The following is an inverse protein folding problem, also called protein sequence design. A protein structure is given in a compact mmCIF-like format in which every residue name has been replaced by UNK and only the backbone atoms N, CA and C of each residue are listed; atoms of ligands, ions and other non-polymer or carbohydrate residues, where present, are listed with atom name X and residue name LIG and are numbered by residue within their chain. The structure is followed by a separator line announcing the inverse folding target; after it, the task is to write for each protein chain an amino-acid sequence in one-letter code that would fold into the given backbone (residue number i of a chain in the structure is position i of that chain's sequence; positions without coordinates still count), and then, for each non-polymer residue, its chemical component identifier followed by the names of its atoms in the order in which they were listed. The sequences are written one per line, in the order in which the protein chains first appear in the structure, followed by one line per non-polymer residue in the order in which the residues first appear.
data_IF_930285913824
#
_entry.id   IF_930285913824
#
_cell.length_a   1.000
_cell.length_b   1.000
_cell.length_c   1.000
_cell.angle_alpha   90.00
_cell.angle_beta   90.00
_cell.angle_gamma   90.00
#
_symmetry.space_group_name_H-M   'P 1'
#
loop_
_entity.id
_entity.type
_entity.pdbx_description
1 polymer ?
#
# COMPACT_ATOMS: atom_id res chain seq x y z
N UNK A 1 -3.77 -7.09 51.07
CA UNK A 1 -4.35 -7.73 49.79
C UNK A 1 -3.76 -6.96 48.57
N UNK A 2 -2.49 -6.06 48.81
CA UNK A 2 -2.20 -5.36 47.12
C UNK A 2 -1.34 -6.49 46.70
N UNK A 3 -0.54 -7.18 47.18
CA UNK A 3 0.18 -8.64 46.62
C UNK A 3 -0.63 -9.06 45.89
N UNK A 4 -1.53 -9.64 45.79
CA UNK A 4 -2.52 -10.32 44.61
C UNK A 4 -2.65 -9.66 43.50
N UNK A 5 -3.07 -8.20 43.65
CA UNK A 5 -3.46 -7.73 42.52
C UNK A 5 -2.51 -7.47 41.66
N UNK A 6 -0.89 -7.30 42.55
CA UNK A 6 0.46 -6.69 41.74
C UNK A 6 1.03 -8.44 40.91
N UNK A 7 0.31 -8.85 41.70
CA UNK A 7 0.47 -10.86 40.69
C UNK A 7 -0.20 -10.55 39.66
N UNK A 8 -1.57 -10.47 39.74
CA UNK A 8 -2.64 -10.51 38.45
C UNK A 8 -2.52 -9.45 37.25
N UNK A 9 -2.27 -8.43 37.68
CA UNK A 9 -1.53 -7.27 36.64
C UNK A 9 -0.34 -7.56 36.05
N UNK A 10 0.94 -8.94 36.80
CA UNK A 10 2.09 -9.21 35.79
C UNK A 10 1.68 -10.43 35.23
N UNK A 11 0.82 -10.91 35.13
CA UNK A 11 0.52 -12.13 34.64
C UNK A 11 -0.19 -11.88 33.57
N UNK A 12 -1.28 -10.77 33.95
CA UNK A 12 -2.00 -9.88 32.07
C UNK A 12 -1.07 -9.18 31.49
N UNK A 13 -0.13 -8.77 32.15
CA UNK A 13 1.28 -8.15 31.23
C UNK A 13 1.96 -9.19 30.27
N UNK A 14 2.55 -9.82 31.54
CA UNK A 14 2.85 -10.97 30.72
C UNK A 14 2.53 -11.93 29.58
N UNK A 15 0.62 -12.40 29.36
CA UNK A 15 0.19 -13.00 28.56
C UNK A 15 -0.34 -11.87 27.45
N UNK A 16 0.19 -10.85 27.64
CA UNK A 16 -0.24 -9.20 26.03
C UNK A 16 1.21 -9.48 25.56
N UNK A 17 1.97 -10.01 26.11
CA UNK A 17 3.16 -9.71 25.20
C UNK A 17 3.56 -10.92 24.19
N UNK A 18 2.63 -11.65 23.97
CA UNK A 18 2.73 -12.70 22.93
C UNK A 18 2.82 -11.63 21.76
N UNK A 19 3.78 -11.70 20.79
CA UNK A 19 3.42 -11.15 18.97
C UNK A 19 2.28 -12.19 18.33
N UNK A 20 1.18 -11.76 18.10
CA UNK A 20 0.46 -12.61 17.50
C UNK A 20 1.07 -12.00 15.83
N UNK A 21 1.51 -13.00 14.84
CA UNK A 21 2.12 -12.47 13.90
C UNK A 21 0.10 -12.06 13.27
N UNK A 22 0.17 -11.33 13.31
CA UNK A 22 -1.09 -10.22 12.14
C UNK A 22 -1.01 -10.26 11.24
N UNK A 23 -0.95 -11.25 10.18
CA UNK A 23 -1.35 -11.63 8.72
C UNK A 23 -2.46 -10.42 8.37
N UNK A 24 -1.62 -9.02 8.38
CA UNK A 24 -2.68 -8.30 7.46
C UNK A 24 -1.78 -8.46 6.28
N UNK A 25 -2.81 -8.99 5.09
CA UNK A 25 -2.42 -9.39 4.10
C UNK A 25 -3.07 -7.85 3.17
N UNK A 26 -2.07 -7.22 2.23
CA UNK A 26 -2.19 -6.41 1.57
C UNK A 26 -2.27 -6.97 0.29
N UNK A 27 -3.09 -5.93 -0.44
CA UNK A 27 -3.27 -6.75 -1.92
C UNK A 27 -2.27 -5.41 -3.10
N UNK A 28 -1.57 -6.47 -3.96
CA UNK A 28 -0.47 -5.87 -4.60
C UNK A 28 -0.88 -6.46 -6.22
N UNK A 29 -1.19 -4.88 -6.95
CA UNK A 29 -1.66 -4.57 -8.61
C UNK A 29 -0.29 -4.57 -8.99
N UNK A 30 -0.21 -5.47 -10.01
CA UNK A 30 1.21 -4.76 -11.21
C UNK A 30 0.23 -4.46 -12.66
N UNK A 31 0.72 -3.67 -13.44
CA UNK A 31 0.40 -3.43 -14.75
C UNK A 31 0.79 -3.27 -15.74
N UNK A 32 0.65 -3.38 -17.07
CA UNK A 32 1.20 -3.59 -18.47
C UNK A 32 0.53 -2.69 -19.01
N UNK A 33 0.96 -1.69 -19.70
CA UNK A 33 0.54 -0.41 -20.89
C UNK A 33 1.02 -1.43 -22.48
N UNK A 34 -0.29 -0.83 -23.04
CA UNK A 34 -0.44 -1.03 -24.34
C UNK A 34 -1.86 -0.13 -24.90
N UNK A 35 -1.83 -1.19 -26.55
CA UNK A 35 -3.50 -0.18 -26.75
C UNK A 35 -4.17 -0.13 -25.92
N UNK A 36 -4.41 -1.85 -24.81
CA UNK A 36 -5.45 -2.27 -23.76
C UNK A 36 -4.36 -1.90 -22.30
N UNK A 37 -4.65 -1.58 -21.28
CA UNK A 37 -4.02 -1.60 -19.95
C UNK A 37 -4.54 -2.72 -19.68
N UNK A 38 -3.81 -3.72 -19.47
CA UNK A 38 -4.22 -4.94 -18.33
C UNK A 38 -3.19 -5.04 -16.99
N UNK A 39 -4.67 -5.17 -16.19
CA UNK A 39 -3.65 -5.14 -14.57
C UNK A 39 -3.90 -6.63 -13.92
N UNK A 40 -3.18 -7.18 -13.25
CA UNK A 40 -3.07 -7.90 -12.22
C UNK A 40 -2.80 -8.14 -10.79
N UNK A 41 -3.98 -8.05 -10.38
CA UNK A 41 -4.16 -7.99 -8.52
C UNK A 41 -3.79 -9.37 -7.88
N UNK A 42 -3.43 -9.67 -7.40
CA UNK A 42 -3.20 -10.18 -6.09
C UNK A 42 -3.08 -9.73 -4.14
N UNK A 43 -2.90 -10.58 -3.42
CA UNK A 43 -2.40 -10.81 -2.18
C UNK A 43 -1.11 -10.73 -1.94
N UNK A 44 -0.78 -10.04 -0.67
CA UNK A 44 0.51 -10.50 -0.80
C UNK A 44 1.24 -11.48 -0.40
N UNK A 45 0.55 -12.66 -0.12
CA UNK A 45 0.80 -13.89 -0.34
C UNK A 45 0.70 -14.65 -1.48
N UNK A 46 0.46 -13.87 -2.87
CA UNK A 46 0.83 -14.18 -4.34
C UNK A 46 -0.72 -14.88 -4.38
N UNK A 47 -2.02 -14.81 -3.97
CA UNK A 47 -2.59 -15.15 -3.98
C UNK A 47 -3.69 -14.42 -5.26
N UNK A 48 -4.45 -14.85 -6.35
CA UNK A 48 -5.12 -14.13 -7.12
C UNK A 48 -5.79 -13.52 -6.50
N UNK A 49 -6.43 -12.26 -6.62
CA UNK A 49 -7.60 -11.69 -6.34
C UNK A 49 -8.89 -11.82 -7.24
N UNK A 50 -9.23 -13.44 -7.36
CA UNK A 50 -10.51 -13.63 -8.17
C UNK A 50 -11.61 -13.20 -8.22
N UNK A 51 -12.09 -12.82 -8.69
CA UNK A 51 -13.55 -11.75 -8.67
C UNK A 51 -13.47 -10.75 -7.82
N UNK A 52 -12.30 -10.23 -7.99
CA UNK A 52 -12.36 -8.62 -7.36
C UNK A 52 -12.68 -7.63 -8.25
N UNK A 53 -13.86 -6.64 -7.07
CA UNK A 53 -14.19 -5.20 -7.92
C UNK A 53 -12.79 -4.50 -8.31
N UNK A 54 -12.86 -4.25 -9.51
CA UNK A 54 -12.74 -3.10 -10.30
C UNK A 54 -13.24 -1.86 -10.25
N UNK A 55 -12.17 -0.56 -10.25
CA UNK A 55 -13.06 0.76 -10.37
C UNK A 55 -12.04 1.53 -11.17
N UNK A 56 -12.10 2.16 -12.10
CA UNK A 56 -11.51 3.51 -13.22
C UNK A 56 -11.86 4.40 -12.93
N UNK A 57 -11.18 5.18 -12.68
CA UNK A 57 -11.25 6.84 -12.61
C UNK A 57 -10.14 7.34 -13.39
N UNK A 58 -10.97 8.74 -13.99
CA UNK A 58 -10.51 8.99 -15.49
C UNK A 58 -9.80 10.53 -14.68
N UNK A 59 -8.19 11.12 -14.93
CA UNK A 59 -7.91 12.65 -14.51
C UNK A 59 -8.94 13.20 -14.27
N UNK A 60 -9.89 13.79 -15.48
CA UNK A 60 -10.95 14.64 -15.49
C UNK A 60 -12.33 14.58 -14.60
N UNK A 61 -12.75 13.55 -14.02
CA UNK A 61 -13.30 13.35 -13.12
C UNK A 61 -13.15 12.16 -12.25
N UNK A 62 -11.88 12.12 -11.16
CA UNK A 62 -11.54 11.20 -10.14
C UNK A 62 -12.75 10.74 -9.14
N UNK A 63 -13.37 11.87 -8.89
CA UNK A 63 -14.45 11.17 -8.16
C UNK A 63 -15.59 10.18 -8.94
N UNK A 64 -15.76 10.54 -9.58
CA UNK A 64 -16.81 9.42 -10.32
C UNK A 64 -15.95 8.04 -11.26
N UNK A 65 -16.12 6.43 -10.71
CA UNK A 65 -15.57 5.70 -11.94
C UNK A 65 -15.96 5.77 -12.99
N UNK A 66 -15.05 6.03 -14.12
CA UNK A 66 -15.40 6.21 -15.20
C UNK A 66 -15.73 4.88 -16.53
N UNK A 67 -15.01 3.80 -15.50
CA UNK A 67 -15.62 2.17 -15.79
C UNK A 67 -15.55 1.52 -14.50
N UNK A 68 -16.17 0.58 -14.17
CA UNK A 68 -15.95 -1.22 -13.33
C UNK A 68 -16.10 -2.12 -13.40
N UNK A 69 -15.47 -3.09 -12.97
CA UNK A 69 -15.44 -4.50 -13.46
C UNK A 69 -14.95 -5.36 -12.60
N UNK A 70 -15.05 -6.37 -12.69
CA UNK A 70 -14.20 -7.74 -11.78
C UNK A 70 -13.59 -8.15 -12.51
N UNK A 71 -12.33 -8.66 -11.63
CA UNK A 71 -11.57 -9.35 -12.11
C UNK A 71 -11.61 -11.10 -12.63
N UNK A 72 -10.73 -11.75 -13.37
CA UNK A 72 -11.07 -13.53 -13.80
C UNK A 72 -10.43 -14.04 -12.54
N UNK A 73 -10.58 -15.09 -12.49
CA UNK A 73 -10.16 -16.26 -12.12
C UNK A 73 -8.27 -16.37 -11.60
N UNK A 74 -7.62 -15.31 -12.35
CA UNK A 74 -6.29 -15.29 -12.36
C UNK A 74 -5.97 -13.77 -11.90
N UNK A 75 -7.18 -13.35 -11.03
CA UNK A 75 -7.03 -12.19 -10.79
C UNK A 75 -6.76 -10.65 -11.64
N UNK A 76 -6.69 -11.21 -13.25
CA UNK A 76 -6.87 -9.85 -14.15
C UNK A 76 -8.03 -9.47 -14.37
N UNK A 77 -7.94 -7.85 -14.87
CA UNK A 77 -8.88 -7.56 -15.68
C UNK A 77 -8.12 -6.21 -16.51
N UNK A 78 -8.81 -6.56 -17.98
CA UNK A 78 -7.99 -5.59 -19.35
C UNK A 78 -9.32 -4.06 -18.96
N UNK A 79 -9.14 -3.21 -19.41
CA UNK A 79 -9.58 -1.91 -20.03
C UNK A 79 -9.17 -1.26 -21.19
N UNK A 80 -9.56 -0.67 -22.03
CA UNK A 80 -9.04 0.38 -23.17
C UNK A 80 -9.11 1.37 -22.41
N UNK A 81 -8.19 2.24 -22.11
CA UNK A 81 -8.70 3.76 -21.35
C UNK A 81 -9.14 4.54 -23.04
N UNK A 82 -9.57 6.17 -22.47
CA UNK A 82 -10.17 6.92 -23.92
C UNK A 82 -8.97 7.89 -23.75
N UNK A 83 -8.64 7.21 -24.97
CA UNK A 83 -6.80 7.95 -25.56
C UNK A 83 -6.78 9.66 -25.78
N UNK A 84 -8.38 10.28 -25.81
CA UNK A 84 -8.55 11.72 -25.68
C UNK A 84 -8.41 12.17 -24.30
N UNK A 85 -8.02 11.61 -23.20
CA UNK A 85 -8.04 11.68 -22.05
C UNK A 85 -6.90 11.78 -21.26
N UNK A 86 -5.91 12.20 -21.46
CA UNK A 86 -4.16 11.89 -21.15
C UNK A 86 -4.29 12.26 -19.54
N UNK A 87 -3.43 11.73 -18.71
CA UNK A 87 -2.87 12.06 -17.49
C UNK A 87 -3.17 10.77 -16.67
N UNK A 88 -3.14 11.38 -15.42
CA UNK A 88 -3.11 10.07 -14.06
C UNK A 88 -4.45 9.36 -14.09
N UNK A 89 -4.38 8.29 -14.47
CA UNK A 89 -5.70 7.28 -14.49
C UNK A 89 -5.52 6.58 -12.78
N UNK A 90 -6.68 6.81 -11.89
CA UNK A 90 -6.42 5.97 -11.38
C UNK A 90 -7.26 4.64 -10.98
N UNK A 91 -6.70 3.28 -10.74
CA UNK A 91 -7.71 1.72 -10.99
C UNK A 91 -7.33 1.45 -9.23
N UNK A 92 -8.58 1.16 -8.84
CA UNK A 92 -8.89 0.61 -7.91
C UNK A 92 -9.15 -0.76 -7.68
N UNK A 93 -8.83 -1.54 -6.58
CA UNK A 93 -9.28 -2.98 -6.44
C UNK A 93 -9.85 -3.57 -5.45
N UNK A 94 -10.67 -3.83 -5.34
CA UNK A 94 -11.05 -4.63 -3.97
C UNK A 94 -11.94 -5.61 -4.06
N UNK A 95 -11.61 -6.60 -2.56
CA UNK A 95 -12.12 -7.88 -2.28
C UNK A 95 -12.27 -8.06 -0.50
N UNK A 96 -13.62 -7.91 0.03
CA UNK A 96 -13.38 -8.63 1.03
C UNK A 96 -12.82 -8.11 2.25
N UNK A 97 -12.54 -6.39 2.04
CA UNK A 97 -12.00 -5.68 3.31
C UNK A 97 -10.17 -5.47 3.06
N UNK A 98 -9.76 -6.18 1.74
CA UNK A 98 -8.64 -6.14 1.27
C UNK A 98 -8.65 -5.21 -0.19
N UNK A 99 -7.70 -4.19 -0.34
CA UNK A 99 -7.50 -3.57 -1.98
C UNK A 99 -5.87 -2.30 -1.75
N UNK A 100 -6.11 -2.24 -2.97
CA UNK A 100 -5.08 -1.20 -3.54
C UNK A 100 -5.20 -0.11 -4.66
N UNK A 101 -4.80 0.71 -4.83
CA UNK A 101 -5.36 1.52 -5.58
C UNK A 101 -3.57 1.92 -6.23
N UNK A 102 -3.97 1.78 -7.80
CA UNK A 102 -2.35 2.75 -8.64
C UNK A 102 -2.80 3.32 -9.55
N UNK A 103 -2.04 4.34 -9.89
CA UNK A 103 -2.21 5.31 -10.29
C UNK A 103 -1.34 4.99 -12.19
N UNK A 104 -1.79 4.91 -13.25
CA UNK A 104 -0.98 4.41 -14.13
C UNK A 104 -0.98 5.60 -15.15
N UNK A 105 -0.22 6.32 -15.52
CA UNK A 105 -0.09 7.35 -16.15
C UNK A 105 -0.48 7.03 -18.16
N UNK A 106 -1.04 8.29 -18.31
CA UNK A 106 -1.16 7.71 -19.69
C UNK A 106 -0.93 8.72 -20.87
N UNK A 107 -0.14 8.68 -21.98
CA UNK A 107 0.24 10.24 -22.64
C UNK A 107 -0.89 10.18 -23.54
N UNK A 108 -1.21 11.40 -24.01
CA UNK A 108 -1.79 11.16 -25.08
C UNK A 108 -1.07 11.09 -26.28
N UNK A 109 -2.36 10.28 -27.50
CA UNK A 109 -1.56 10.34 -28.72
C UNK A 109 -1.22 11.29 -29.55
N UNK A 110 0.19 11.45 -29.37
CA UNK A 110 0.56 12.76 -30.28
C UNK A 110 0.60 11.70 -31.92
N UNK A 111 -0.04 11.64 -32.86
CA UNK A 111 -0.46 10.76 -34.17
C UNK A 111 1.16 11.63 -35.07
N UNK A 112 2.38 11.25 -34.78
CA UNK A 112 3.31 11.23 -35.22
C UNK A 112 4.20 10.22 -35.36
N UNK A 113 3.87 10.11 -36.86
CA UNK A 113 5.16 8.53 -37.67
C UNK A 113 6.00 9.17 -37.05
N UNK A 114 7.06 8.89 -36.25
CA UNK A 114 7.96 9.18 -35.99
C UNK A 114 9.05 7.63 -34.94
N UNK A 115 9.36 6.73 -35.66
CA UNK A 115 10.73 5.81 -35.25
C UNK A 115 11.66 6.77 -34.72
N UNK A 116 11.59 7.26 -32.98
CA UNK A 116 12.27 8.16 -32.66
C UNK A 116 12.95 7.15 -31.15
N UNK A 117 13.86 6.38 -30.88
CA UNK A 117 14.94 5.84 -29.78
C UNK A 117 14.46 6.54 -28.89
N UNK A 118 14.26 6.66 -27.66
CA UNK A 118 14.11 7.22 -26.30
C UNK A 118 15.12 6.40 -25.31
N UNK A 119 16.39 5.97 -25.33
CA UNK A 119 17.14 6.51 -24.06
C UNK A 119 17.02 7.48 -23.03
N UNK A 120 16.46 7.02 -22.06
CA UNK A 120 16.25 7.96 -21.15
C UNK A 120 15.38 7.98 -20.10
N UNK A 121 16.35 7.02 -19.01
CA UNK A 121 16.50 7.19 -17.12
C UNK A 121 15.29 7.45 -16.79
N UNK A 122 14.46 6.55 -15.72
CA UNK A 122 13.70 7.08 -14.48
C UNK A 122 12.88 7.33 -14.29
N UNK A 123 12.33 6.47 -14.05
CA UNK A 123 10.85 5.75 -12.43
C UNK A 123 11.03 4.99 -12.15
N UNK A 124 12.10 5.01 -10.93
CA UNK A 124 11.98 3.48 -10.23
C UNK A 124 10.46 3.83 -9.83
N UNK A 125 9.80 2.64 -9.71
CA UNK A 125 8.28 2.35 -8.68
C UNK A 125 8.78 2.39 -7.85
N UNK A 126 7.71 2.72 -6.70
CA UNK A 126 8.12 2.69 -5.32
C UNK A 126 7.32 1.14 -5.22
N UNK A 127 7.87 0.35 -5.47
CA UNK A 127 7.53 -1.00 -4.70
C UNK A 127 7.03 -1.13 -3.57
N UNK A 128 6.02 -0.41 -2.91
CA UNK A 128 5.70 -0.74 -1.38
C UNK A 128 5.91 -1.72 -0.96
N UNK A 129 7.05 -2.61 -0.89
CA UNK A 129 7.85 -3.52 -0.30
C UNK A 129 7.98 -2.71 1.25
N UNK A 130 7.64 -2.33 2.23
CA UNK A 130 7.94 -1.75 3.34
C UNK A 130 9.22 -2.35 4.05
N UNK A 131 10.34 -2.79 3.41
CA UNK A 131 11.88 -2.51 4.24
C UNK A 131 12.13 -1.21 4.74
N UNK A 132 11.82 -0.90 6.26
CA UNK A 132 12.60 0.55 6.55
C UNK A 132 14.21 0.71 5.77
N UNK A 133 14.24 1.75 5.27
CA UNK A 133 15.75 2.04 5.29
C UNK A 133 16.71 2.08 6.77
N UNK A 134 18.14 1.53 6.49
CA UNK A 134 18.77 1.74 8.23
C UNK A 134 18.75 2.64 8.56
N UNK A 135 18.84 4.47 7.92
CA UNK A 135 18.58 5.38 8.80
C UNK A 135 17.65 5.48 9.23
N UNK A 136 15.80 4.91 8.20
CA UNK A 136 14.68 5.03 8.99
C UNK A 136 14.94 4.63 10.43
N UNK A 137 15.59 3.44 10.28
CA UNK A 137 15.44 2.42 11.43
C UNK A 137 16.51 3.50 12.61
N UNK A 138 17.33 3.10 12.32
CA UNK A 138 18.28 4.48 13.54
C UNK A 138 17.25 5.56 13.88
N UNK A 139 16.57 6.14 13.17
CA UNK A 139 15.75 7.65 13.74
C UNK A 139 14.63 7.04 14.70
N UNK A 140 13.77 5.90 14.09
CA UNK A 140 13.08 5.44 15.23
C UNK A 140 13.15 4.94 16.53
N UNK A 141 14.60 4.19 16.05
CA UNK A 141 14.88 3.85 17.55
C UNK A 141 15.60 4.76 18.30
N UNK A 142 16.19 5.58 17.60
CA UNK A 142 16.55 6.93 18.80
C UNK A 142 15.03 7.84 19.32
N UNK A 143 14.33 7.96 18.54
CA UNK A 143 13.17 8.36 19.32
C UNK A 143 12.00 7.79 20.76
N UNK A 144 12.31 6.91 20.13
CA UNK A 144 12.19 5.31 21.12
C UNK A 144 13.03 6.02 22.50
N UNK A 145 13.61 5.52 22.44
CA UNK A 145 15.25 5.61 23.63
C UNK A 145 14.74 6.88 24.41
N UNK A 146 14.87 7.81 23.64
CA UNK A 146 14.78 9.34 24.05
C UNK A 146 13.39 9.50 24.74
N UNK A 147 12.42 8.83 24.64
CA UNK A 147 11.04 8.72 25.14
C UNK A 147 10.65 7.60 26.31
N UNK A 148 11.65 6.99 26.49
CA UNK A 148 11.94 6.78 27.30
C UNK A 148 12.81 7.17 28.78
N UNK A 149 13.60 7.66 28.33
CA UNK A 149 14.61 8.64 29.37
C UNK A 149 13.92 9.79 29.56
N UNK A 150 13.38 10.16 28.90
CA UNK A 150 12.47 11.54 28.88
C UNK A 150 11.30 10.96 30.36
N UNK A 151 10.71 9.87 30.51
CA UNK A 151 9.45 9.20 31.34
C UNK A 151 10.27 9.15 32.36
N UNK A 152 11.27 8.35 32.12
CA UNK A 152 11.95 8.36 33.34
C UNK A 152 12.45 9.31 34.17
N UNK A 153 13.53 10.86 33.45
CA UNK A 153 13.17 11.43 34.19
C UNK A 153 12.27 12.43 34.48
N UNK A 154 11.10 12.29 34.43
CA UNK A 154 10.17 12.92 34.45
C UNK A 154 9.63 12.19 35.91
N UNK A 155 9.14 11.07 36.10
CA UNK A 155 9.17 10.18 37.32
C UNK A 155 9.98 10.53 38.35
N UNK A 156 11.19 10.67 38.11
CA UNK A 156 12.45 10.51 39.04
C UNK A 156 12.76 11.95 39.68
N UNK A 157 11.90 13.12 38.80
CA UNK A 157 11.48 14.09 39.64
C UNK A 157 10.64 14.74 40.43
N UNK A 158 9.77 13.75 40.69
CA UNK A 158 8.63 13.68 41.68
C UNK A 158 8.95 13.02 42.62
N UNK A 159 9.81 12.92 43.59
CA UNK A 159 10.70 12.12 44.47
C UNK A 159 11.30 13.46 45.11
N UNK A 160 10.62 14.58 45.36
CA UNK A 160 11.14 15.25 46.53
C UNK A 160 10.09 16.04 46.95
#
# INVERSE_FOLDING_TARGET
MHRRYVAIIIVCLIMSAAPTMILAHGAHITYTTGPAISIVATYDSGEPMADAQVAVYAPDDPMTPWMTGTCDAEGRFTFIPDASISGNWEVQVRQAGHGNIITIPIQAETTTNSAAMSSGMGSTAVSGGGGYTPLQIVLMSGSIIWGLVGTALFFMRRRN
#
